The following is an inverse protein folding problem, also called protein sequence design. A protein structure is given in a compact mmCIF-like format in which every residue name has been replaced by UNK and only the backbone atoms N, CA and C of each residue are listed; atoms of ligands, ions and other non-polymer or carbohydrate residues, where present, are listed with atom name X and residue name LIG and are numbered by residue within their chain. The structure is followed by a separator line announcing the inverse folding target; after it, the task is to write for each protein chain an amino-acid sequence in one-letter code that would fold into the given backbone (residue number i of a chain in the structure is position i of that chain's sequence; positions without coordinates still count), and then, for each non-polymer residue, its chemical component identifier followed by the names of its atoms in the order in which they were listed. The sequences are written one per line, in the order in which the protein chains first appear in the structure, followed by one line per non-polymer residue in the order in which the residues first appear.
data_IF_130146184048
#
_entry.id   IF_130146184048
#
_cell.length_a   1.000
_cell.length_b   1.000
_cell.length_c   1.000
_cell.angle_alpha   90.00
_cell.angle_beta   90.00
_cell.angle_gamma   90.00
#
_symmetry.space_group_name_H-M   'P 1'
#
loop_
_entity.id
_entity.type
_entity.pdbx_description
1 polymer ?
#
# COMPACT_ATOMS: atom_id res chain seq x y z
N UNK A 1 44.92 16.01 -18.47
CA UNK A 1 44.07 15.42 -18.59
C UNK A 1 42.52 16.17 -17.36
N UNK A 2 41.87 16.41 -17.52
CA UNK A 2 40.66 16.65 -17.14
C UNK A 2 39.93 15.59 -16.06
N UNK A 3 39.78 16.24 -14.85
CA UNK A 3 39.11 15.43 -13.89
C UNK A 3 37.29 15.16 -14.81
N UNK A 4 36.84 16.15 -15.10
CA UNK A 4 35.82 15.25 -15.61
C UNK A 4 35.51 14.64 -17.39
N UNK A 5 36.85 14.59 -17.86
CA UNK A 5 37.34 13.60 -18.69
C UNK A 5 37.00 12.26 -18.14
N UNK A 6 37.27 12.02 -16.76
CA UNK A 6 37.90 10.50 -16.15
C UNK A 6 36.55 9.98 -15.46
N UNK A 7 35.82 11.31 -15.02
CA UNK A 7 34.28 11.04 -14.50
C UNK A 7 33.51 10.36 -15.22
N UNK A 8 33.27 11.21 -16.91
CA UNK A 8 32.43 10.84 -17.84
C UNK A 8 33.42 9.07 -18.63
N UNK A 9 34.43 9.16 -18.25
CA UNK A 9 35.04 7.68 -18.74
C UNK A 9 34.62 6.42 -17.58
N UNK A 10 34.50 7.08 -16.32
CA UNK A 10 33.97 5.84 -15.22
C UNK A 10 32.29 5.95 -14.88
N UNK A 11 31.82 7.37 -16.46
CA UNK A 11 30.48 7.11 -15.99
C UNK A 11 30.00 6.00 -17.21
N UNK A 12 29.95 4.74 -16.59
CA UNK A 12 28.86 3.66 -17.37
C UNK A 12 27.94 2.41 -16.06
N UNK A 13 27.26 2.14 -16.65
CA UNK A 13 26.35 1.22 -15.70
C UNK A 13 27.16 -0.04 -15.85
N UNK A 14 27.76 -0.04 -14.43
CA UNK A 14 28.80 -1.00 -14.31
C UNK A 14 28.35 -2.48 -13.30
N UNK A 15 26.75 -2.27 -13.44
CA UNK A 15 26.07 -3.31 -12.58
C UNK A 15 26.28 -4.86 -12.41
N UNK A 16 26.09 -5.19 -13.61
CA UNK A 16 26.29 -6.36 -14.26
C UNK A 16 27.74 -6.80 -14.34
N UNK A 17 28.36 -6.21 -13.79
CA UNK A 17 29.94 -6.26 -13.92
C UNK A 17 30.40 -6.58 -12.68
N UNK A 18 29.63 -5.79 -11.54
CA UNK A 18 29.99 -6.08 -10.15
C UNK A 18 29.32 -7.26 -9.58
N UNK A 19 28.01 -7.38 -10.03
CA UNK A 19 27.12 -8.03 -9.46
C UNK A 19 26.49 -9.10 -11.22
N UNK A 20 27.49 -10.24 -10.93
CA UNK A 20 27.01 -11.51 -12.40
C UNK A 20 25.74 -11.59 -12.03
N UNK A 21 25.18 -12.02 -13.25
CA UNK A 21 24.19 -12.33 -13.78
C UNK A 21 23.71 -13.90 -13.18
N UNK A 22 22.96 -14.47 -12.57
CA UNK A 22 22.25 -15.55 -12.35
C UNK A 22 21.69 -16.34 -12.73
N UNK A 23 21.79 -16.59 -14.21
CA UNK A 23 20.78 -17.77 -15.33
C UNK A 23 21.49 -17.55 -16.93
N UNK A 24 21.46 -18.53 -17.33
CA UNK A 24 22.24 -18.62 -18.65
C UNK A 24 21.20 -17.58 -19.73
N UNK A 25 20.16 -17.01 -19.29
CA UNK A 25 19.43 -16.47 -19.69
C UNK A 25 18.84 -15.15 -19.16
N UNK A 26 20.28 -14.35 -19.29
CA UNK A 26 19.76 -13.14 -18.33
C UNK A 26 19.67 -11.75 -19.22
N UNK A 27 19.79 -10.46 -18.37
CA UNK A 27 19.47 -9.01 -18.56
C UNK A 27 20.78 -8.71 -19.01
N UNK A 28 21.01 -7.83 -19.97
CA UNK A 28 22.25 -6.98 -20.32
C UNK A 28 22.31 -5.84 -19.98
N UNK A 29 23.60 -4.98 -19.78
CA UNK A 29 23.71 -3.85 -19.42
C UNK A 29 22.34 -2.71 -19.94
N UNK A 30 21.58 -3.06 -20.88
CA UNK A 30 20.77 -2.54 -21.61
C UNK A 30 19.34 -2.48 -20.61
N UNK A 31 19.09 -3.91 -20.44
CA UNK A 31 17.89 -4.28 -19.42
C UNK A 31 18.51 -2.95 -18.28
N UNK A 32 19.73 -3.54 -17.08
CA UNK A 32 19.72 -2.92 -16.43
C UNK A 32 19.74 -0.99 -16.58
N UNK A 33 20.41 -0.78 -17.57
CA UNK A 33 20.28 1.01 -17.77
C UNK A 33 18.49 1.28 -17.60
N UNK A 34 17.66 0.56 -18.29
CA UNK A 34 16.56 0.55 -17.93
C UNK A 34 15.91 0.77 -16.65
N UNK A 35 16.11 -0.11 -16.44
CA UNK A 35 15.65 -0.11 -14.75
C UNK A 35 16.27 1.10 -13.78
N UNK A 36 17.51 1.54 -13.88
CA UNK A 36 17.71 2.57 -13.71
C UNK A 36 16.77 3.69 -13.48
N UNK A 37 16.73 3.91 -14.83
CA UNK A 37 16.08 5.11 -15.48
C UNK A 37 14.53 5.08 -14.52
N UNK A 38 13.49 3.59 -14.68
CA UNK A 38 12.48 3.68 -13.95
C UNK A 38 12.91 3.83 -12.12
N UNK A 39 13.69 3.00 -11.77
CA UNK A 39 13.69 3.69 -10.49
C UNK A 39 14.50 5.23 -9.87
N UNK A 40 14.93 6.25 -11.00
CA UNK A 40 14.99 7.46 -11.12
C UNK A 40 13.32 7.77 -11.06
N UNK A 41 12.89 7.63 -11.63
CA UNK A 41 11.36 8.27 -11.72
C UNK A 41 10.60 7.74 -10.87
N UNK A 42 10.45 6.49 -10.46
CA UNK A 42 10.05 6.26 -9.06
C UNK A 42 10.29 6.49 -7.76
N UNK A 43 11.61 7.27 -7.86
CA UNK A 43 12.40 7.72 -6.38
C UNK A 43 12.14 9.17 -6.42
N UNK A 44 11.91 9.68 -7.73
CA UNK A 44 11.94 11.31 -7.97
C UNK A 44 10.25 11.48 -7.42
N UNK A 45 9.38 10.70 -8.19
CA UNK A 45 7.74 10.79 -8.19
C UNK A 45 7.47 11.04 -6.15
N UNK A 46 7.94 9.55 -5.76
CA UNK A 46 8.08 9.65 -4.41
C UNK A 46 8.46 10.59 -3.32
N UNK A 47 9.85 11.14 -4.08
CA UNK A 47 10.20 12.27 -2.86
C UNK A 47 9.34 13.34 -3.27
N UNK A 48 8.60 13.66 -4.42
CA UNK A 48 8.02 15.32 -4.61
C UNK A 48 6.52 14.90 -4.07
N UNK A 49 5.97 13.65 -4.33
CA UNK A 49 4.69 13.67 -3.57
C UNK A 49 4.69 13.60 -2.14
N UNK A 50 6.35 13.34 -1.41
CA UNK A 50 5.99 13.01 -0.12
C UNK A 50 5.92 14.93 0.25
N UNK A 51 6.89 15.25 -0.36
CA UNK A 51 7.35 17.19 -0.07
C UNK A 51 6.02 17.64 -0.55
N UNK A 52 5.02 17.33 -0.99
CA UNK A 52 3.57 17.68 -1.55
C UNK A 52 2.66 17.64 0.12
N UNK A 53 2.68 16.60 0.24
CA UNK A 53 2.26 16.27 1.45
C UNK A 53 2.29 17.18 2.58
N UNK A 54 3.12 17.55 2.61
CA UNK A 54 3.97 18.79 3.96
C UNK A 54 2.97 19.71 3.72
N UNK A 55 2.48 20.11 2.15
CA UNK A 55 1.60 21.22 2.61
C UNK A 55 0.20 21.22 2.21
N UNK A 56 0.10 19.64 2.36
CA UNK A 56 -1.99 19.60 2.86
C UNK A 56 -1.92 19.46 4.20
N UNK A 57 -3.08 19.23 4.49
CA UNK A 57 -3.76 19.24 6.08
C UNK A 57 -3.57 18.11 6.49
N UNK A 58 -3.46 18.17 7.84
CA UNK A 58 -2.94 16.73 8.09
C UNK A 58 -4.16 15.61 7.85
N UNK A 59 -5.19 15.85 8.17
CA UNK A 59 -6.08 15.10 8.01
C UNK A 59 -6.60 14.56 6.13
N UNK A 60 -5.90 15.27 5.18
CA UNK A 60 -6.20 14.57 4.01
C UNK A 60 -4.71 14.16 2.88
N UNK A 61 -4.15 13.61 4.01
CA UNK A 61 -1.93 13.39 3.49
C UNK A 61 -2.49 11.71 3.51
N UNK A 62 -3.07 11.00 3.92
CA UNK A 62 -3.69 9.37 3.70
C UNK A 62 -2.90 9.14 2.29
N UNK A 63 -4.12 9.59 1.09
CA UNK A 63 -3.68 9.43 -0.30
C UNK A 63 -2.23 9.50 -0.70
N UNK A 64 -1.34 11.12 -0.15
CA UNK A 64 -0.09 11.01 -0.41
C UNK A 64 0.55 10.34 0.31
N UNK A 65 0.72 10.11 1.59
CA UNK A 65 1.90 8.68 2.34
C UNK A 65 1.13 7.45 1.64
N UNK A 66 0.18 6.98 0.97
CA UNK A 66 0.13 6.12 0.33
C UNK A 66 0.61 5.78 -1.07
N UNK A 67 0.16 7.03 -1.39
CA UNK A 67 1.00 6.95 -3.21
C UNK A 67 2.76 7.28 -2.78
N UNK A 68 3.02 7.65 -1.23
CA UNK A 68 4.63 7.61 -1.37
C UNK A 68 5.07 6.32 -1.13
N UNK A 69 4.36 5.64 -0.33
CA UNK A 69 4.82 4.31 0.16
C UNK A 69 4.98 3.39 -0.91
N UNK A 70 4.16 3.57 -1.97
CA UNK A 70 4.01 2.79 -3.21
C UNK A 70 5.08 3.01 -3.82
N UNK A 71 5.62 4.33 -4.39
CA UNK A 71 6.86 4.92 -4.98
C UNK A 71 8.16 4.70 -4.09
N UNK A 72 8.02 4.73 -2.88
CA UNK A 72 9.46 4.11 -2.01
C UNK A 72 9.50 2.68 -2.20
N UNK A 73 8.66 1.56 -2.02
CA UNK A 73 8.53 0.04 -2.12
C UNK A 73 8.98 0.19 -3.99
N UNK A 74 8.43 0.55 -4.96
CA UNK A 74 8.78 0.12 -6.08
C UNK A 74 10.31 0.62 -6.13
N UNK A 75 10.66 1.68 -6.04
CA UNK A 75 12.35 2.48 -5.92
C UNK A 75 13.27 1.44 -5.35
N UNK A 76 12.68 0.76 -4.00
CA UNK A 76 13.67 -0.29 -3.36
C UNK A 76 13.78 -1.95 -4.48
N UNK A 77 12.44 -2.19 -5.00
CA UNK A 77 12.93 -3.02 -5.79
C UNK A 77 13.50 -2.89 -7.05
N UNK A 78 13.16 -1.66 -8.11
CA UNK A 78 13.46 -1.05 -9.02
C UNK A 78 15.18 -0.88 -8.94
N UNK A 79 15.69 -0.85 -7.89
CA UNK A 79 16.78 -0.57 -7.48
C UNK A 79 17.98 -1.85 -7.16
N UNK A 80 17.08 -2.70 -6.70
CA UNK A 80 17.74 -4.05 -6.70
C UNK A 80 17.52 -4.33 -8.14
N UNK A 81 16.86 -4.55 -8.78
CA UNK A 81 16.38 -5.62 -10.21
C UNK A 81 17.58 -4.45 -11.28
N UNK A 82 17.86 -3.18 -11.10
CA UNK A 82 18.69 -2.40 -11.72
C UNK A 82 20.17 -2.87 -11.64
N UNK A 83 20.44 -3.07 -10.35
CA UNK A 83 22.00 -3.57 -9.94
C UNK A 83 22.26 -4.95 -10.35
N UNK A 84 21.13 -5.67 -10.87
CA UNK A 84 21.48 -7.32 -11.25
C UNK A 84 21.08 -8.56 -9.78
N UNK A 85 20.28 -7.61 -9.12
CA UNK A 85 20.03 -8.34 -7.58
C UNK A 85 18.23 -8.79 -8.04
N UNK A 86 18.02 -10.08 -6.95
CA UNK A 86 16.62 -9.87 -6.60
C UNK A 86 15.95 -11.04 -7.76
N UNK A 87 17.65 -12.15 -8.38
CA UNK A 87 16.63 -12.73 -9.24
C UNK A 87 16.88 -13.66 -8.91
N UNK A 88 16.38 -15.13 -9.21
CA UNK A 88 16.81 -16.53 -9.21
C UNK A 88 16.68 -17.53 -10.92
N UNK A 89 17.43 -18.58 -10.89
CA UNK A 89 17.58 -19.13 -12.18
C UNK A 89 16.64 -20.11 -12.08
N UNK A 90 15.48 -20.37 -13.33
CA UNK A 90 14.77 -21.20 -13.46
C UNK A 90 14.77 -21.66 -14.83
N UNK A 91 14.86 -23.25 -14.89
CA UNK A 91 14.56 -23.65 -16.19
C UNK A 91 13.41 -23.14 -16.73
N UNK A 92 13.42 -22.81 -18.36
CA UNK A 92 12.78 -22.47 -19.56
C UNK A 92 11.88 -23.63 -19.27
N UNK A 93 10.61 -23.54 -19.96
CA UNK A 93 9.94 -24.81 -20.28
C UNK A 93 10.44 -24.89 -22.03
N UNK A 94 10.10 -23.47 -22.49
CA UNK A 94 10.19 -23.12 -24.18
C UNK A 94 11.55 -22.49 -24.20
N UNK A 95 12.13 -22.82 -25.55
CA UNK A 95 13.46 -22.12 -25.90
C UNK A 95 13.27 -21.42 -27.10
N UNK A 96 13.19 -19.93 -27.29
CA UNK A 96 13.13 -19.13 -28.21
C UNK A 96 14.41 -18.03 -28.74
N UNK A 97 15.33 -18.07 -27.76
CA UNK A 97 16.40 -17.58 -27.39
C UNK A 97 17.38 -18.02 -26.56
N UNK A 98 18.72 -17.85 -26.47
CA UNK A 98 19.80 -18.36 -25.95
C UNK A 98 20.08 -19.56 -26.46
N UNK A 99 21.37 -20.48 -25.40
CA UNK A 99 21.50 -21.93 -26.21
C UNK A 99 20.58 -22.65 -25.99
N UNK A 100 20.47 -23.74 -26.92
CA UNK A 100 19.65 -24.49 -27.08
C UNK A 100 19.54 -25.68 -26.34
N UNK A 101 20.89 -26.04 -25.46
CA UNK A 101 21.25 -26.65 -24.06
C UNK A 101 22.33 -26.43 -23.60
N UNK A 102 22.35 -26.50 -22.50
CA UNK A 102 23.46 -26.34 -21.36
C UNK A 102 23.72 -27.50 -20.78
N UNK A 103 24.82 -28.54 -21.29
CA UNK A 103 24.75 -29.53 -20.74
C UNK A 103 24.16 -30.34 -20.57
N UNK A 104 23.21 -31.01 -21.91
CA UNK A 104 22.39 -32.07 -22.10
C UNK A 104 21.49 -31.19 -21.20
N UNK A 105 20.93 -29.95 -20.79
CA UNK A 105 19.44 -30.14 -19.81
C UNK A 105 19.04 -28.19 -20.93
N UNK A 106 17.97 -28.03 -20.92
CA UNK A 106 17.69 -26.88 -20.85
C UNK A 106 17.92 -25.33 -20.08
N UNK A 107 19.04 -24.69 -21.09
CA UNK A 107 18.74 -23.71 -20.22
C UNK A 107 18.12 -22.74 -18.83
N UNK A 108 18.48 -22.06 -18.09
CA UNK A 108 17.83 -21.14 -17.29
C UNK A 108 17.66 -19.94 -17.69
N UNK A 109 16.59 -19.37 -17.07
CA UNK A 109 16.30 -17.96 -17.36
C UNK A 109 15.51 -17.36 -16.06
N UNK A 110 16.53 -16.12 -15.75
CA UNK A 110 16.31 -15.37 -14.65
C UNK A 110 14.35 -15.21 -14.14
N UNK A 111 14.24 -15.36 -13.34
CA UNK A 111 13.15 -14.73 -12.43
C UNK A 111 13.32 -13.91 -11.53
N UNK A 112 12.83 -12.45 -11.37
CA UNK A 112 12.98 -11.38 -10.71
C UNK A 112 12.31 -11.33 -10.11
N UNK A 113 12.12 -11.89 -9.07
CA UNK A 113 11.45 -12.24 -7.22
C UNK A 113 11.43 -10.80 -6.54
N UNK A 114 12.34 -10.21 -6.99
CA UNK A 114 12.10 -8.81 -6.09
C UNK A 114 10.57 -7.91 -6.82
N UNK A 115 10.30 -8.24 -8.10
CA UNK A 115 9.31 -7.49 -8.56
C UNK A 115 7.84 -8.18 -7.54
N UNK A 116 7.82 -9.27 -7.55
CA UNK A 116 6.46 -9.83 -6.58
C UNK A 116 6.81 -9.44 -5.23
N UNK A 117 7.99 -9.31 -4.28
CA UNK A 117 7.94 -8.86 -3.86
C UNK A 117 7.65 -7.38 -3.28
N UNK A 118 7.59 -6.50 -4.59
CA UNK A 118 6.93 -5.13 -4.73
C UNK A 118 5.57 -5.10 -4.81
N UNK A 119 5.23 -5.73 -5.80
CA UNK A 119 3.82 -6.12 -6.20
C UNK A 119 2.78 -6.38 -5.15
N UNK A 120 3.51 -7.63 -4.13
CA UNK A 120 3.14 -8.13 -2.84
C UNK A 120 2.28 -6.91 -2.19
N UNK A 121 3.37 -5.71 -2.19
CA UNK A 121 3.13 -4.43 -0.94
C UNK A 121 2.53 -3.03 -1.93
N UNK A 122 2.52 -3.05 -2.91
CA UNK A 122 2.53 -2.24 -4.14
C UNK A 122 1.17 -2.38 -4.25
N UNK A 123 0.25 -3.53 -5.09
CA UNK A 123 -1.39 -3.80 -5.52
C UNK A 123 -2.30 -3.59 -3.92
N UNK A 124 -1.73 -3.96 -2.87
CA UNK A 124 -2.55 -4.14 -1.95
C UNK A 124 -2.75 -2.31 -1.69
N UNK A 125 -1.50 -1.39 -1.65
CA UNK A 125 -1.76 -0.22 -1.47
C UNK A 125 -2.15 0.84 -2.47
N UNK A 126 -2.57 0.35 -3.96
CA UNK A 126 -3.07 1.13 -5.16
C UNK A 126 -4.79 0.76 -5.00
N UNK A 127 -4.92 -0.43 -4.23
CA UNK A 127 -6.16 -1.13 -4.09
C UNK A 127 -7.08 -0.50 -2.71
N UNK A 128 -6.02 -0.06 -1.90
CA UNK A 128 -6.37 0.55 -0.71
C UNK A 128 -6.67 2.35 -1.10
N UNK A 129 -6.05 3.00 -1.67
CA UNK A 129 -6.12 4.29 -2.61
C UNK A 129 -7.43 4.24 -3.28
N UNK A 130 -8.06 3.61 -4.06
CA UNK A 130 -9.42 3.28 -4.57
C UNK A 130 -10.57 3.03 -3.70
N UNK A 131 -9.87 1.95 -2.71
CA UNK A 131 -11.29 1.73 -1.99
C UNK A 131 -11.77 2.47 -0.73
N UNK A 132 -10.51 3.11 -0.14
CA UNK A 132 -10.83 4.18 0.80
C UNK A 132 -11.29 5.46 0.59
N UNK A 133 -11.69 5.83 -0.85
CA UNK A 133 -12.50 6.45 -1.94
C UNK A 133 -13.92 6.51 -2.39
N UNK A 134 -14.09 4.94 -1.63
CA UNK A 134 -15.34 4.02 -1.75
C UNK A 134 -16.04 4.15 -0.95
N UNK A 135 -15.79 4.41 0.02
CA UNK A 135 -16.77 3.92 1.47
C UNK A 135 -16.80 2.61 2.16
N UNK A 136 -16.46 1.44 1.26
CA UNK A 136 -16.60 0.38 1.45
C UNK A 136 -16.29 -0.19 2.99
N UNK A 137 -17.18 -1.22 3.50
CA UNK A 137 -16.89 -2.16 4.59
C UNK A 137 -15.55 -2.43 4.63
N UNK A 138 -15.15 -2.15 6.00
CA UNK A 138 -13.37 -2.85 6.04
C UNK A 138 -13.63 -4.63 6.02
N UNK A 139 -14.28 -5.16 6.39
CA UNK A 139 -14.98 -6.64 5.48
C UNK A 139 -14.42 -6.82 4.23
N UNK A 140 -15.32 -6.07 3.43
CA UNK A 140 -14.84 -5.33 1.97
C UNK A 140 -13.69 -5.74 1.50
N UNK A 141 -12.90 -4.60 1.86
CA UNK A 141 -11.70 -3.99 1.84
C UNK A 141 -11.19 -4.92 1.76
N UNK A 142 -10.83 -5.86 3.46
CA UNK A 142 -9.80 -7.11 3.74
C UNK A 142 -9.68 -7.90 2.94
N UNK A 143 -10.71 -8.59 2.57
CA UNK A 143 -11.33 -9.81 1.33
C UNK A 143 -10.82 -9.55 -0.21
N UNK A 144 -11.37 -8.06 -0.13
CA UNK A 144 -10.81 -8.02 -1.94
C UNK A 144 -8.75 -8.06 -1.95
N UNK A 145 -8.21 -6.96 -0.71
CA UNK A 145 -7.15 -7.38 -0.21
C UNK A 145 -6.83 -8.60 -0.17
N UNK A 146 -7.07 -9.45 0.44
CA UNK A 146 -6.31 -11.33 0.26
C UNK A 146 -6.88 -11.61 -0.75
N UNK A 147 -7.61 -11.31 -1.81
CA UNK A 147 -7.71 -12.39 -3.15
C UNK A 147 -6.34 -11.44 -4.11
N UNK A 148 -6.13 -10.34 -4.11
CA UNK A 148 -5.19 -9.51 -4.53
C UNK A 148 -3.75 -9.80 -4.14
N UNK A 149 -3.36 -10.49 -2.80
CA UNK A 149 -2.19 -11.07 -1.99
C UNK A 149 -2.36 -12.54 -3.17
N UNK A 150 -3.67 -13.08 -3.20
CA UNK A 150 -3.50 -14.32 -3.85
C UNK A 150 -3.18 -14.57 -5.23
N UNK A 151 -3.71 -13.37 -6.21
CA UNK A 151 -3.19 -13.22 -7.29
C UNK A 151 -1.80 -13.22 -7.47
N UNK A 152 -0.98 -11.84 -6.58
CA UNK A 152 0.68 -11.90 -6.75
C UNK A 152 1.13 -13.10 -6.38
N UNK A 153 0.91 -13.79 -5.01
CA UNK A 153 1.47 -15.13 -4.87
C UNK A 153 1.64 -16.03 -5.65
N UNK A 154 0.24 -16.24 -6.74
CA UNK A 154 -0.15 -17.41 -7.38
C UNK A 154 0.99 -16.88 -8.70
N UNK A 155 1.17 -15.78 -8.98
CA UNK A 155 1.63 -15.26 -10.06
C UNK A 155 3.79 -15.68 -10.02
N UNK A 156 3.96 -15.58 -8.72
CA UNK A 156 5.34 -15.93 -8.45
C UNK A 156 5.35 -17.34 -7.95
N UNK A 157 4.70 -18.10 -7.93
CA UNK A 157 4.85 -19.74 -7.64
C UNK A 157 4.71 -19.93 -8.90
N UNK A 158 4.00 -19.31 -9.86
CA UNK A 158 4.08 -19.75 -11.66
C UNK A 158 5.31 -19.53 -12.20
N UNK A 159 5.67 -18.67 -11.90
CA UNK A 159 7.18 -18.22 -12.17
C UNK A 159 8.29 -18.65 -12.11
N UNK A 160 8.12 -19.62 -10.75
CA UNK A 160 9.19 -20.32 -9.92
C UNK A 160 9.10 -21.95 -10.81
N UNK A 161 7.88 -22.60 -11.31
CA UNK A 161 7.29 -23.51 -12.05
C UNK A 161 8.19 -24.04 -12.98
N UNK A 162 8.73 -24.89 -13.27
CA UNK A 162 9.60 -25.39 -14.58
C UNK A 162 8.44 -25.82 -15.60
N UNK A 163 7.70 -26.41 -14.95
CA UNK A 163 6.46 -28.13 -15.66
C UNK A 163 5.39 -26.79 -16.16
N UNK A 164 4.83 -27.41 -17.29
CA UNK A 164 3.50 -27.06 -17.19
C UNK A 164 2.49 -26.66 -16.31
N UNK A 165 2.42 -27.19 -15.20
CA UNK A 165 1.58 -26.63 -14.02
C UNK A 165 1.87 -25.06 -13.66
N UNK A 166 2.84 -24.65 -14.09
CA UNK A 166 2.59 -22.66 -13.73
C UNK A 166 1.37 -22.79 -14.39
N UNK A 167 0.64 -22.52 -15.72
CA UNK A 167 -0.65 -22.72 -15.87
C UNK A 167 -1.47 -22.34 -15.06
N UNK A 168 -1.80 -23.45 -14.56
CA UNK A 168 -2.70 -23.37 -13.10
C UNK A 168 -2.74 -22.44 -12.39
N UNK A 169 -1.21 -21.69 -12.04
CA UNK A 169 -1.44 -21.08 -11.15
C UNK A 169 -1.63 -19.46 -11.37
N UNK A 170 -1.26 -19.41 -12.93
CA UNK A 170 -2.10 -18.15 -13.63
C UNK A 170 -2.93 -18.34 -13.88
N UNK A 171 -4.00 -19.39 -13.94
CA UNK A 171 -5.42 -19.52 -13.77
C UNK A 171 -5.88 -18.92 -12.64
N UNK A 172 -5.54 -19.42 -11.60
CA UNK A 172 -5.88 -18.80 -10.40
C UNK A 172 -5.63 -18.07 -9.89
N UNK A 173 -4.73 -16.93 -10.43
CA UNK A 173 -4.18 -15.74 -10.25
C UNK A 173 -5.37 -14.65 -11.23
N UNK A 174 -5.24 -15.14 -11.96
CA UNK A 174 -6.43 -14.44 -13.04
C UNK A 174 -8.10 -14.44 -12.54
N UNK A 175 -8.39 -15.72 -11.87
CA UNK A 175 -9.50 -16.04 -11.21
C UNK A 175 -9.96 -14.90 -9.80
N UNK A 176 -8.57 -14.68 -9.20
CA UNK A 176 -8.55 -13.71 -8.49
C UNK A 176 -8.45 -12.35 -8.38
N UNK A 177 -7.71 -11.99 -9.58
CA UNK A 177 -8.03 -10.28 -10.73
C UNK A 177 -9.71 -10.33 -10.89
N UNK A 178 -9.93 -11.22 -11.09
CA UNK A 178 -11.95 -11.27 -11.67
C UNK A 178 -12.64 -10.61 -10.25
N UNK A 179 -12.19 -11.54 -8.87
CA UNK A 179 -12.73 -11.21 -7.91
C UNK A 179 -12.47 -9.62 -7.61
N UNK A 180 -11.35 -9.29 -7.35
CA UNK A 180 -11.04 -7.71 -7.39
C UNK A 180 -12.02 -6.78 -8.39
N UNK A 181 -11.74 -7.67 -9.41
CA UNK A 181 -12.31 -6.22 -10.55
C UNK A 181 -14.22 -6.11 -10.20
N UNK A 182 -15.08 -7.46 -9.80
CA UNK A 182 -15.81 -7.60 -9.68
C UNK A 182 -16.50 -6.60 -8.23
N UNK A 183 -15.43 -6.23 -6.69
CA UNK A 183 -15.39 -5.62 -5.97
C UNK A 183 -15.54 -4.22 -6.61
N UNK A 184 -14.77 -4.21 -7.07
CA UNK A 184 -14.89 -2.90 -7.55
C UNK A 184 -15.27 -1.96 -8.14
N UNK A 185 -16.10 -2.90 -9.60
CA UNK A 185 -16.94 -2.16 -10.57
C UNK A 185 -18.39 -2.25 -9.60
N UNK A 186 -18.54 -3.70 -9.07
CA UNK A 186 -19.85 -3.76 -8.28
C UNK A 186 -20.13 -2.99 -6.55
N UNK A 187 -20.00 -3.67 -5.59
CA UNK A 187 -20.22 -3.13 -4.39
C UNK A 187 -19.00 -1.31 -4.24
N UNK A 188 -18.13 -1.61 -4.69
CA UNK A 188 -17.25 -0.52 -4.93
C UNK A 188 -17.70 0.92 -5.46
N UNK A 189 -18.09 0.63 -6.52
CA UNK A 189 -18.88 2.30 -7.34
C UNK A 189 -20.13 2.42 -7.11
N UNK A 190 -20.61 1.38 -6.68
CA UNK A 190 -21.95 1.74 -5.68
C UNK A 190 -22.00 2.50 -4.44
N UNK A 191 -21.12 1.85 -3.62
CA UNK A 191 -20.47 2.84 -2.21
C UNK A 191 -20.29 3.99 -2.57
N UNK A 192 -19.59 4.09 -3.55
CA UNK A 192 -18.93 5.86 -3.98
C UNK A 192 -19.71 6.61 -4.37
N UNK A 193 -20.71 5.83 -5.17
CA UNK A 193 -22.25 6.46 -5.74
C UNK A 193 -23.08 7.42 -4.74
N UNK A 194 -23.12 6.56 -2.99
CA UNK A 194 -23.93 7.47 -2.21
C UNK A 194 -23.08 8.42 -1.63
N UNK A 195 -21.76 8.51 -1.75
CA UNK A 195 -21.03 9.55 -1.04
C UNK A 195 -21.07 11.22 -1.96
N UNK A 196 -21.18 10.91 -3.45
CA UNK A 196 -21.27 12.34 -4.00
C UNK A 196 -21.38 12.11 -5.53
N UNK A 197 -21.33 13.09 -6.70
CA UNK A 197 -21.04 12.96 -8.08
C UNK A 197 -19.48 13.05 -8.45
N UNK A 198 -18.79 13.29 -7.34
CA UNK A 198 -17.30 13.73 -7.42
C UNK A 198 -16.57 13.07 -7.18
N UNK A 199 -17.37 11.79 -6.16
CA UNK A 199 -16.55 10.35 -5.48
C UNK A 199 -16.67 9.41 -6.70
N UNK A 200 -17.97 9.49 -6.97
CA UNK A 200 -18.13 8.41 -8.16
C UNK A 200 -17.41 8.46 -9.13
N UNK A 201 -17.28 9.88 -9.75
CA UNK A 201 -16.33 9.86 -11.05
C UNK A 201 -15.22 9.38 -10.44
N UNK A 202 -14.43 10.24 -9.39
CA UNK A 202 -13.23 9.87 -9.20
C UNK A 202 -12.75 8.47 -8.59
N UNK A 203 -13.26 7.91 -8.14
CA UNK A 203 -13.01 6.36 -8.09
C UNK A 203 -13.75 6.00 -9.65
N UNK A 204 -14.67 6.09 -10.63
CA UNK A 204 -14.55 4.91 -11.55
C UNK A 204 -13.45 5.25 -12.55
N UNK A 205 -13.02 7.07 -12.34
CA UNK A 205 -11.96 7.25 -13.59
C UNK A 205 -10.61 6.64 -12.82
N UNK A 206 -10.01 6.43 -11.58
CA UNK A 206 -8.82 5.90 -11.16
C UNK A 206 -9.14 4.35 -10.94
N UNK A 207 -10.38 3.97 -10.94
CA UNK A 207 -10.37 2.08 -11.45
C UNK A 207 -10.41 1.66 -12.27
N UNK A 208 -11.12 2.78 -13.39
CA UNK A 208 -10.69 2.27 -15.58
C UNK A 208 -9.24 2.26 -15.43
N UNK A 209 -8.46 3.50 -15.38
CA UNK A 209 -7.13 3.04 -15.07
C UNK A 209 -6.32 2.08 -14.52
N UNK A 210 -6.65 1.73 -13.85
CA UNK A 210 -5.76 0.45 -12.75
C UNK A 210 -6.17 -0.08 -13.60
N UNK A 211 -7.24 -1.02 -13.48
CA UNK A 211 -7.93 -2.56 -14.37
C UNK A 211 -7.47 -2.44 -15.74
N UNK A 212 -7.73 -1.41 -16.01
CA UNK A 212 -7.16 -1.58 -17.62
C UNK A 212 -5.27 -1.74 -17.64
N UNK A 213 -4.65 -1.63 -17.45
CA UNK A 213 -3.53 -1.02 -16.96
C UNK A 213 -3.03 -2.98 -16.36
N UNK A 214 -4.03 -2.86 -15.34
CA UNK A 214 -3.83 -4.82 -14.71
C UNK A 214 -4.51 -5.64 -15.25
N UNK A 215 -5.04 -5.38 -15.92
CA UNK A 215 -5.26 -6.42 -17.33
C UNK A 215 -3.76 -7.29 -18.43
N UNK A 216 -2.97 -6.16 -18.47
CA UNK A 216 -1.74 -6.07 -19.18
C UNK A 216 -0.88 -6.70 -18.38
N UNK A 217 -0.51 -7.11 -17.22
CA UNK A 217 0.06 -7.80 -16.37
C UNK A 217 0.06 -9.32 -16.78
N UNK A 218 -0.84 -9.86 -16.84
CA UNK A 218 -1.13 -11.53 -16.78
C UNK A 218 -0.86 -11.46 -18.61
N UNK A 219 -1.06 -10.26 -19.01
CA UNK A 219 -0.55 -10.83 -20.60
C UNK A 219 0.83 -10.87 -20.61
N UNK A 220 1.90 -9.38 -20.23
CA UNK A 220 3.16 -9.55 -19.94
C UNK A 220 3.40 -10.93 -19.23
N UNK A 221 2.98 -11.34 -18.32
CA UNK A 221 3.42 -12.92 -17.20
C UNK A 221 3.33 -14.25 -18.37
N UNK A 222 2.28 -14.52 -18.92
CA UNK A 222 2.23 -15.13 -19.91
C UNK A 222 3.12 -15.11 -20.97
N UNK A 223 3.84 -14.05 -21.62
CA UNK A 223 4.76 -14.07 -22.90
C UNK A 223 5.75 -13.93 -21.93
N UNK A 224 6.36 -13.44 -20.73
CA UNK A 224 7.53 -13.55 -20.48
C UNK A 224 7.88 -14.84 -19.06
N UNK A 225 7.25 -15.04 -18.31
CA UNK A 225 7.64 -15.76 -17.75
C UNK A 225 6.68 -17.07 -17.38
N UNK A 226 5.40 -17.45 -18.27
CA UNK A 226 4.84 -18.47 -18.59
C UNK A 226 5.58 -19.01 -19.73
N UNK A 227 5.22 -18.68 -20.91
CA UNK A 227 5.67 -18.93 -22.19
C UNK A 227 7.45 -19.21 -22.91
N UNK A 228 7.91 -17.99 -21.99
CA UNK A 228 9.60 -17.88 -22.08
C UNK A 228 9.73 -17.09 -23.28
N UNK A 229 8.36 -16.17 -24.50
CA UNK A 229 8.33 -15.67 -25.54
C UNK A 229 9.36 -14.36 -26.03
N UNK A 230 9.08 -13.06 -24.87
CA UNK A 230 9.99 -12.05 -24.82
C UNK A 230 11.42 -12.32 -23.66
N UNK A 231 12.57 -11.74 -24.33
CA UNK A 231 13.82 -11.74 -23.61
C UNK A 231 13.70 -10.82 -22.36
N UNK A 232 14.94 -11.33 -21.85
CA UNK A 232 15.16 -10.49 -20.35
C UNK A 232 15.02 -9.08 -20.60
N UNK A 233 14.98 -8.30 -21.50
CA UNK A 233 15.21 -7.20 -21.43
C UNK A 233 14.37 -6.57 -22.23
N UNK A 234 13.47 -7.22 -22.80
CA UNK A 234 12.28 -6.99 -23.31
C UNK A 234 10.87 -7.12 -21.83
N UNK A 235 11.44 -8.00 -21.38
CA UNK A 235 10.43 -8.32 -19.95
C UNK A 235 10.57 -7.15 -18.94
N UNK A 236 12.20 -6.48 -18.75
CA UNK A 236 12.55 -5.11 -18.37
C UNK A 236 11.87 -4.06 -18.46
N UNK A 237 11.44 -3.81 -20.15
CA UNK A 237 10.91 -2.80 -20.79
C UNK A 237 9.12 -2.86 -21.05
N UNK A 238 8.64 -4.56 -21.12
CA UNK A 238 7.16 -3.95 -20.65
C UNK A 238 6.59 -3.69 -19.06
N UNK A 239 7.12 -4.59 -18.39
CA UNK A 239 6.66 -4.19 -16.91
C UNK A 239 7.49 -2.65 -16.35
N UNK A 240 8.12 -2.84 -16.85
CA UNK A 240 9.08 -1.17 -16.69
C UNK A 240 7.90 -0.20 -16.75
N UNK A 241 7.19 0.28 -18.22
CA UNK A 241 6.25 0.68 -18.76
C UNK A 241 5.06 0.64 -17.67
N UNK A 242 4.48 -0.62 -17.79
CA UNK A 242 3.48 -0.44 -17.42
C UNK A 242 3.48 -0.09 -15.81
N UNK A 243 4.53 0.23 -14.87
CA UNK A 243 4.77 0.35 -13.92
C UNK A 243 4.88 1.40 -13.28
N UNK A 244 5.89 2.46 -14.60
CA UNK A 244 5.50 3.65 -14.61
C UNK A 244 4.12 4.32 -14.88
N UNK A 245 3.07 3.64 -15.66
CA UNK A 245 1.61 3.94 -15.86
C UNK A 245 1.22 3.98 -14.02
N UNK A 246 1.21 2.96 -14.03
CA UNK A 246 0.00 2.23 -12.77
C UNK A 246 0.79 3.04 -11.24
N UNK A 247 2.18 3.31 -10.93
CA UNK A 247 2.82 3.73 -10.05
C UNK A 247 2.59 5.28 -10.05
N UNK A 248 3.96 6.00 -10.71
CA UNK A 248 3.94 7.37 -10.53
C UNK A 248 3.08 8.29 -11.19
N UNK A 249 2.54 7.55 -12.60
CA UNK A 249 1.35 8.31 -13.14
C UNK A 249 0.33 8.64 -12.72
N UNK A 250 -0.16 7.03 -12.39
CA UNK A 250 -1.39 6.95 -11.38
C UNK A 250 -1.23 8.02 -9.75
N UNK A 251 -0.73 7.54 -9.75
CA UNK A 251 -0.55 8.20 -7.95
C UNK A 251 -0.68 9.90 -8.42
N UNK A 252 -0.11 10.78 -9.56
CA UNK A 252 -0.06 12.30 -9.45
C UNK A 252 -1.69 12.34 -10.54
N UNK A 253 -2.26 11.39 -11.00
CA UNK A 253 -3.46 11.56 -11.50
C UNK A 253 -4.70 11.13 -10.40
N UNK A 254 -4.35 10.07 -9.45
CA UNK A 254 -5.12 10.01 -8.51
C UNK A 254 -5.21 11.16 -7.61
N UNK A 255 -4.25 11.57 -6.89
CA UNK A 255 -4.52 12.60 -6.27
C UNK A 255 -4.62 13.98 -6.84
N UNK A 256 -4.64 14.31 -8.54
CA UNK A 256 -5.42 15.39 -8.64
C UNK A 256 -6.92 15.26 -8.90
N UNK A 257 -7.53 13.96 -9.17
CA UNK A 257 -8.53 13.34 -9.45
C UNK A 257 -9.70 13.59 -7.89
N UNK A 258 -9.11 13.76 -6.82
CA UNK A 258 -9.45 13.79 -5.93
C UNK A 258 -9.52 15.17 -5.49
N UNK A 259 -8.64 16.40 -5.88
CA UNK A 259 -8.69 17.64 -5.52
C UNK A 259 -10.10 17.83 -4.90
N UNK A 260 -11.12 17.63 -6.13
CA UNK A 260 -12.46 17.69 -5.67
C UNK A 260 -13.94 16.96 -4.76
N UNK A 261 -13.29 16.34 -4.37
CA UNK A 261 -13.52 15.21 -3.64
C UNK A 261 -13.68 16.27 -1.73
N UNK A 262 -14.79 16.23 -1.39
CA UNK A 262 -14.50 16.59 0.27
C UNK A 262 -14.60 15.83 1.52
N UNK A 263 -13.04 15.48 1.31
CA UNK A 263 -13.03 14.64 2.53
C UNK A 263 -13.31 14.46 3.95
N UNK A 264 -14.30 15.34 4.32
CA UNK A 264 -14.62 15.12 5.26
C UNK A 264 -15.75 14.16 5.34
N UNK A 265 -16.35 13.91 3.87
CA UNK A 265 -17.57 13.37 3.45
C UNK A 265 -17.37 11.35 3.61
N UNK A 266 -15.68 11.41 3.73
CA UNK A 266 -15.25 10.09 4.00
C UNK A 266 -15.62 9.19 5.19
N UNK A 267 -16.00 10.23 6.00
CA UNK A 267 -16.01 9.66 7.93
C UNK A 267 -15.19 8.34 8.26
N UNK A 268 -13.34 8.95 7.93
CA UNK A 268 -12.50 7.57 7.87
C UNK A 268 -12.00 7.94 9.72
N UNK A 269 -12.97 8.10 10.56
CA UNK A 269 -12.57 8.60 12.00
C UNK A 269 -11.38 7.23 12.78
N UNK A 270 -10.57 7.87 12.21
CA UNK A 270 -9.56 7.31 13.08
C UNK A 270 -9.85 7.04 14.81
N UNK A 271 -10.23 5.63 15.37
CA UNK A 271 -11.31 6.09 16.69
C UNK A 271 -9.78 6.44 17.66
N UNK A 272 -8.75 6.75 16.75
CA UNK A 272 -7.57 7.53 18.25
C UNK A 272 -7.53 9.20 17.55
N UNK A 273 -7.96 9.94 18.44
CA UNK A 273 -7.62 11.05 18.12
C UNK A 273 -6.00 11.41 18.61
N UNK A 274 -5.63 12.37 17.61
CA UNK A 274 -4.31 12.54 17.47
C UNK A 274 -3.94 12.82 18.79
N UNK A 275 -2.86 13.21 19.91
CA UNK A 275 -2.97 13.62 21.06
C UNK A 275 -2.82 15.19 20.97
N UNK A 276 -3.12 15.96 19.75
CA UNK A 276 -2.87 17.82 19.83
C UNK A 276 -4.51 18.14 19.38
N UNK A 277 -5.27 16.85 19.20
CA UNK A 277 -7.04 17.55 19.34
C UNK A 277 -7.41 18.00 20.66
N UNK A 278 -6.43 17.10 21.65
CA UNK A 278 -6.49 17.22 23.06
C UNK A 278 -5.38 18.73 23.85
N UNK A 279 -4.66 19.06 23.34
CA UNK A 279 -4.20 20.21 23.33
C UNK A 279 -4.50 21.24 22.70
N UNK A 280 -5.28 21.41 21.73
CA UNK A 280 -6.38 22.29 21.16
C UNK A 280 -7.67 22.55 22.02
N UNK A 281 -7.99 21.28 22.61
CA UNK A 281 -9.43 21.41 23.21
C UNK A 281 -9.46 21.91 24.69
N UNK A 282 -8.58 21.18 25.40
CA UNK A 282 -7.64 21.47 26.90
C UNK A 282 -7.07 23.11 26.39
N UNK A 283 -6.78 23.87 25.57
CA UNK A 283 -6.00 25.05 25.53
C UNK A 283 -7.12 25.84 25.70
N UNK A 284 -8.32 25.68 24.76
CA UNK A 284 -9.80 26.48 24.61
C UNK A 284 -10.69 26.64 25.74
N UNK A 285 -10.61 25.08 26.26
CA UNK A 285 -11.21 24.73 27.74
C UNK A 285 -10.77 25.76 29.25
N UNK A 286 -8.87 25.93 28.79
CA UNK A 286 -8.51 26.56 29.61
C UNK A 286 -8.68 28.38 29.59
N UNK A 287 -8.31 28.42 28.62
CA UNK A 287 -8.47 30.10 28.35
C UNK A 287 -10.70 30.15 28.29
N UNK A 288 -11.36 29.48 28.36
CA UNK A 288 -13.09 29.53 28.65
C UNK A 288 -12.97 29.81 30.11
N UNK A 289 -12.27 29.14 30.98
CA UNK A 289 -11.82 28.94 32.37
C UNK A 289 -11.60 30.14 32.84
N UNK A 290 -10.45 30.51 32.19
CA UNK A 290 -9.56 31.30 33.07
C UNK A 290 -10.32 32.85 32.42
N UNK A 291 -11.41 33.24 31.39
CA UNK A 291 -11.97 34.31 31.06
C UNK A 291 -13.48 34.24 31.91
N UNK A 292 -13.91 33.20 32.55
CA UNK A 292 -14.98 32.79 33.38
C UNK A 292 -14.55 33.50 34.82
N UNK A 293 -12.98 33.02 35.19
CA UNK A 293 -12.48 33.80 36.60
C UNK A 293 -12.09 35.16 36.57
N UNK A 294 -11.62 35.35 34.69
CA UNK A 294 -11.38 37.10 35.37
C UNK A 294 -12.76 38.37 35.23
N UNK A 295 -14.20 37.85 34.84
CA UNK A 295 -15.10 38.36 34.68
C UNK A 295 -15.62 38.47 35.85
N UNK A 296 -15.26 37.78 36.81
CA UNK A 296 -15.62 38.26 38.60
C UNK A 296 -17.24 37.83 38.53
N UNK A 297 -17.64 36.68 37.91
CA UNK A 297 -19.20 35.98 38.17
C UNK A 297 -19.01 35.40 39.17
N UNK A 298 -18.98 35.75 40.72
CA UNK A 298 -19.02 35.23 42.12
C UNK A 298 -19.96 35.69 42.32
N UNK A 299 -21.33 34.66 42.66
CA UNK A 299 -22.38 34.52 43.26
C UNK A 299 -22.93 35.62 44.25
N UNK A 300 -24.36 35.43 44.12
CA UNK A 300 -25.43 36.07 45.10
C UNK A 300 -26.81 36.22 44.30
N UNK A 301 -28.06 35.67 45.25
CA UNK A 301 -28.20 35.46 46.56
C UNK A 301 -30.05 35.26 46.85
N UNK A 302 -30.79 34.07 47.10
CA UNK A 302 -31.58 34.46 47.59
C UNK A 302 -32.44 33.54 48.82
N UNK A 303 -32.28 33.64 50.08
CA UNK A 303 -32.15 32.71 51.16
C UNK A 303 -33.78 32.70 51.44
N UNK A 304 -34.36 31.59 51.73
CA UNK A 304 -35.57 31.44 52.68
C UNK A 304 -35.78 30.06 53.70
N UNK A 305 -35.80 31.03 54.70
CA UNK A 305 -35.81 29.62 55.69
C UNK A 305 -37.32 29.03 56.02
N UNK A 306 -37.18 27.89 56.26
CA UNK A 306 -37.64 27.03 57.38
C UNK A 306 -37.36 25.54 58.11
N UNK A 307 -37.56 24.85 58.79
CA UNK A 307 -37.41 23.61 59.20
C UNK A 307 -36.75 22.67 59.39
N UNK A 308 -36.21 22.38 60.69
CA UNK A 308 -35.13 20.80 61.24
C UNK A 308 -35.64 19.93 60.41
N UNK A 309 -34.53 19.15 60.43
CA UNK A 309 -34.01 18.29 62.15
C UNK A 309 -32.51 17.35 61.95
N UNK A 310 -32.15 17.63 62.56
CA UNK A 310 -30.79 16.59 63.15
C UNK A 310 -29.67 15.89 62.06
N UNK A 311 -28.25 15.92 62.94
CA UNK A 311 -27.42 14.60 62.57
C UNK A 311 -26.03 15.73 62.43
N UNK A 312 -25.22 15.34 63.50
CA UNK A 312 -23.99 15.60 63.57
C UNK A 312 -22.55 15.06 62.65
N UNK A 313 -21.50 15.98 62.60
CA UNK A 313 -20.50 15.54 62.20
C UNK A 313 -19.61 15.48 61.68
N UNK A 314 -18.38 16.29 61.29
CA UNK A 314 -16.87 16.02 61.02
C UNK A 314 -16.71 14.89 60.52
N UNK A 315 -15.66 14.65 58.89
CA UNK A 315 -14.21 15.83 59.16
C UNK A 315 -13.60 15.35 57.65
N UNK A 316 -12.67 16.34 57.18
CA UNK A 316 -12.25 16.02 55.75
C UNK A 316 -11.08 15.45 56.35
N UNK A 317 -10.06 14.92 55.19
CA UNK A 317 -9.03 14.66 54.86
C UNK A 317 -8.54 14.14 53.88
N UNK A 318 -8.73 14.33 52.29
CA UNK A 318 -7.32 13.87 51.33
C UNK A 318 -7.09 12.55 51.53
N UNK A 319 -7.30 11.55 50.59
CA UNK A 319 -6.23 10.31 50.08
C UNK A 319 -6.67 10.55 48.37
N UNK A 320 -5.18 10.35 48.16
CA UNK A 320 -4.98 9.77 46.68
C UNK A 320 -5.65 8.23 46.18
N UNK A 321 -6.59 8.55 45.17
CA UNK A 321 -6.77 7.06 44.75
C UNK A 321 -6.09 6.64 44.00
N UNK A 322 -5.14 5.73 43.59
CA UNK A 322 -4.40 4.82 42.82
C UNK A 322 -5.83 4.07 42.13
N UNK A 323 -5.33 3.95 40.94
CA UNK A 323 -6.25 3.25 39.58
C UNK A 323 -6.23 1.35 40.63
N UNK A 324 -7.93 1.19 41.10
CA UNK A 324 -7.80 -0.33 41.30
C UNK A 324 -8.47 -0.68 40.22
N UNK A 325 -7.83 -1.77 39.30
CA UNK A 325 -7.83 -2.76 38.53
C UNK A 325 -9.39 -4.20 38.85
N UNK A 326 -10.07 -4.01 38.28
CA UNK A 326 -11.00 -5.19 38.72
C UNK A 326 -10.65 -6.46 37.64
N UNK A 327 -10.64 -7.31 38.84
CA UNK A 327 -10.09 -8.89 37.77
C UNK A 327 -11.60 -9.07 36.95
N UNK A 328 -11.00 -9.41 35.36
CA UNK A 328 -12.11 -10.33 34.69
C UNK A 328 -12.59 -11.42 35.36
N UNK A 329 -14.33 -11.67 34.94
CA UNK A 329 -15.00 -12.79 35.43
C UNK A 329 -14.35 -14.36 34.53
N UNK A 330 -14.74 -15.14 35.91
CA UNK A 330 -14.32 -16.73 35.47
C UNK A 330 -15.24 -17.27 34.96
N UNK A 331 -14.24 -17.64 33.37
CA UNK A 331 -14.94 -18.65 32.44
C UNK A 331 -15.22 -19.77 32.83
N UNK A 332 -16.45 -20.26 33.11
CA UNK A 332 -16.77 -21.78 33.17
C UNK A 332 -16.54 -22.61 31.60
N UNK A 333 -15.73 -23.82 32.13
CA UNK A 333 -15.42 -24.47 30.86
C UNK A 333 -16.34 -25.55 31.29
N UNK A 334 -17.64 -26.15 30.35
CA UNK A 334 -18.58 -27.34 30.23
C UNK A 334 -17.47 -28.77 29.83
N UNK A 335 -17.44 -29.13 30.45
CA UNK A 335 -17.04 -30.68 29.94
C UNK A 335 -18.27 -31.56 29.48
N UNK A 336 -17.74 -31.59 28.25
CA UNK A 336 -18.85 -32.90 27.51
C UNK A 336 -18.42 -34.27 27.95
N UNK A 337 -18.88 -34.94 28.67
CA UNK A 337 -18.75 -36.29 28.98
C UNK A 337 -19.21 -37.20 27.79
N UNK A 338 -18.11 -38.09 27.09
CA UNK A 338 -18.23 -39.18 26.24
C UNK A 338 -18.56 -40.54 26.94
N UNK A 339 -19.87 -41.28 26.94
CA UNK A 339 -19.61 -42.47 27.52
C UNK A 339 -19.33 -43.60 26.74
N UNK A 340 -19.11 -44.23 27.68
CA UNK A 340 -18.58 -45.76 26.43
C UNK A 340 -20.03 -46.00 26.19
#
# INVERSE_FOLDING_TARGET
MNAASQLIKRAGNEALRVNPTVADIDITTHGSDWLWAVFSAMALTGLVTMFWSMKVSRGERAFHYLSAAILATASVAYFSMASDLGATPIRVEYTYYGPADINGARPTRSIWYARYIDWTITTPLLLLEILLVSGLPLSTVFITIFFDLVMIITGLIGALVESTYKWGYFTMGCVAMFYVFWVIYGPGLKSASHLGADFKKSYLHSSLVLTVLWTLYPIAWSICDGANIASPDGEMVFYGVLDLLAKPVFALFHLWSLRRCNYSSLHHKSGKFSDYEDIAANHFRTMENGKAAEAGVGATGATTTTGATTGANTTGANTTGANVLHPAPATTMQQQQYTQ
#
